data_IF_259028603098
#
_entry.id   IF_259028603098
#
_cell.length_a   1.000
_cell.length_b   1.000
_cell.length_c   1.000
_cell.angle_alpha   90.00
_cell.angle_beta   90.00
_cell.angle_gamma   90.00
#
_symmetry.space_group_name_H-M   'P 1'
#
loop_
_entity.id
_entity.type
_entity.pdbx_description
1 polymer ?
#
# COMPACT_ATOMS: atom_id res chain seq x y z
N UNK A 1 26.69 -54.85 -23.03
CA UNK A 1 26.40 -54.70 -21.32
C UNK A 1 26.18 -53.63 -20.73
N UNK A 2 25.02 -52.81 -20.26
CA UNK A 2 24.18 -52.86 -19.09
C UNK A 2 24.83 -51.86 -19.22
N UNK A 3 23.78 -50.77 -18.91
CA UNK A 3 22.72 -50.37 -18.66
C UNK A 3 22.01 -48.76 -19.47
N UNK A 4 20.99 -49.03 -19.57
CA UNK A 4 19.37 -49.03 -19.20
C UNK A 4 19.34 -48.09 -18.03
N UNK A 5 18.83 -46.62 -18.11
CA UNK A 5 18.18 -45.87 -17.61
C UNK A 5 16.96 -45.27 -18.36
N UNK A 6 15.80 -45.32 -19.01
CA UNK A 6 14.59 -44.62 -19.40
C UNK A 6 14.42 -43.80 -18.22
N UNK A 7 13.82 -42.78 -18.54
CA UNK A 7 12.96 -41.74 -17.98
C UNK A 7 12.50 -40.84 -18.37
N UNK A 8 10.92 -41.54 -19.15
CA UNK A 8 9.76 -41.12 -19.12
C UNK A 8 9.57 -39.75 -19.08
N UNK A 9 8.54 -39.06 -20.46
CA UNK A 9 8.00 -38.23 -20.46
C UNK A 9 7.78 -37.50 -18.67
N UNK A 10 7.82 -36.36 -18.82
CA UNK A 10 6.99 -35.02 -18.05
C UNK A 10 6.47 -34.07 -19.22
N UNK A 11 5.85 -34.58 -20.31
CA UNK A 11 5.12 -33.44 -20.77
C UNK A 11 3.91 -33.31 -20.19
N UNK A 12 3.87 -32.01 -20.10
CA UNK A 12 2.61 -31.04 -19.63
C UNK A 12 2.16 -30.64 -18.03
N UNK A 13 2.16 -29.55 -18.25
CA UNK A 13 1.53 -28.70 -16.36
C UNK A 13 2.82 -28.50 -15.60
N UNK A 14 2.89 -27.13 -15.57
CA UNK A 14 2.75 -26.16 -15.09
C UNK A 14 2.40 -24.74 -16.18
N UNK A 15 1.67 -25.02 -17.66
CA UNK A 15 1.45 -23.42 -17.58
C UNK A 15 0.64 -22.80 -16.31
N UNK A 16 1.28 -22.81 -15.31
CA UNK A 16 -0.12 -22.09 -14.58
C UNK A 16 -0.20 -20.39 -14.86
N UNK A 17 -1.45 -20.36 -15.21
CA UNK A 17 -2.24 -18.53 -15.84
C UNK A 17 -2.25 -17.86 -14.50
N UNK A 18 -1.09 -17.55 -14.46
CA UNK A 18 -0.92 -15.91 -13.90
C UNK A 18 -0.73 -15.70 -15.12
N UNK A 19 -1.95 -14.80 -15.84
CA UNK A 19 -2.78 -14.10 -16.02
C UNK A 19 -1.91 -13.19 -15.00
N UNK A 20 -0.99 -11.99 -15.79
CA UNK A 20 -0.57 -11.12 -15.38
C UNK A 20 -2.21 -10.33 -15.35
N UNK A 21 -2.58 -10.37 -14.03
CA UNK A 21 -3.64 -9.68 -13.69
C UNK A 21 -2.60 -8.35 -13.45
N UNK A 22 -2.84 -7.61 -14.52
CA UNK A 22 -2.78 -6.02 -14.74
C UNK A 22 -2.79 -5.64 -13.25
N UNK A 23 -1.74 -4.62 -12.54
CA UNK A 23 -1.75 -4.43 -11.49
C UNK A 23 -2.68 -3.17 -11.80
N UNK A 24 -3.96 -3.16 -11.20
CA UNK A 24 -4.95 -2.27 -11.67
C UNK A 24 -4.69 -0.61 -11.22
N UNK A 25 -3.53 0.11 -12.90
CA UNK A 25 -3.18 1.20 -12.37
C UNK A 25 -4.72 1.94 -11.37
N UNK A 26 -4.16 2.55 -10.16
CA UNK A 26 -5.39 3.38 -9.38
C UNK A 26 -5.21 4.87 -10.45
N UNK A 27 -6.20 5.31 -10.23
CA UNK A 27 -6.71 6.71 -10.81
C UNK A 27 -5.62 7.69 -9.40
N UNK A 28 -5.86 9.14 -10.21
CA UNK A 28 -5.39 10.15 -9.59
C UNK A 28 -5.89 10.29 -8.18
N UNK A 29 -7.14 10.20 -8.06
CA UNK A 29 -8.31 10.11 -6.83
C UNK A 29 -8.24 8.65 -6.08
N UNK A 30 -7.86 8.08 -7.10
CA UNK A 30 -7.41 6.30 -6.03
C UNK A 30 -6.54 6.56 -5.27
N UNK A 31 -5.35 6.93 -5.93
CA UNK A 31 -4.43 6.67 -5.25
C UNK A 31 -4.31 7.95 -3.99
N UNK A 32 -4.55 9.35 -4.03
CA UNK A 32 -5.15 10.10 -3.28
C UNK A 32 -5.83 9.37 -2.05
N UNK A 33 -7.22 8.65 -2.36
CA UNK A 33 -7.63 7.67 -1.19
C UNK A 33 -7.22 6.77 -0.85
N UNK A 34 -6.02 6.10 -1.30
CA UNK A 34 -4.99 5.07 -0.46
C UNK A 34 -3.52 5.76 0.32
N UNK A 35 -3.37 7.02 -0.05
CA UNK A 35 -2.57 7.83 0.46
C UNK A 35 -3.11 8.26 1.78
N UNK A 36 -4.74 8.75 1.95
CA UNK A 36 -5.50 9.06 3.13
C UNK A 36 -5.13 7.92 4.29
N UNK A 37 -5.36 7.11 3.63
CA UNK A 37 -5.40 5.59 4.16
C UNK A 37 -4.32 5.09 5.29
N UNK A 38 -3.16 5.39 4.15
CA UNK A 38 -1.62 5.02 4.82
C UNK A 38 -1.20 6.23 5.46
N UNK A 39 -1.28 7.57 5.51
CA UNK A 39 -0.84 8.61 6.42
C UNK A 39 -1.27 8.47 7.55
N UNK A 40 -2.47 8.05 7.86
CA UNK A 40 -3.10 8.42 9.17
C UNK A 40 -2.08 7.24 10.10
N UNK A 41 -2.13 6.10 10.01
CA UNK A 41 -1.25 5.77 11.00
C UNK A 41 0.20 5.96 11.20
N UNK A 42 0.56 6.97 9.93
CA UNK A 42 1.79 6.83 9.80
C UNK A 42 2.08 8.21 10.67
N UNK A 43 1.21 9.35 10.38
CA UNK A 43 1.08 10.53 11.05
C UNK A 43 0.99 10.21 12.85
N UNK A 44 0.34 9.24 13.49
CA UNK A 44 0.34 9.04 14.62
C UNK A 44 1.90 8.26 15.12
N UNK A 45 2.33 7.42 14.28
CA UNK A 45 4.12 7.11 14.21
C UNK A 45 4.96 8.20 14.38
N UNK A 46 4.83 8.70 13.56
CA UNK A 46 5.85 10.29 13.42
C UNK A 46 6.06 11.35 14.69
N UNK A 47 4.55 11.35 15.58
CA UNK A 47 4.34 11.79 16.62
C UNK A 47 5.12 11.16 17.67
N UNK A 48 4.60 9.78 17.51
CA UNK A 48 5.28 8.95 18.75
C UNK A 48 7.12 8.96 18.35
N UNK A 49 7.47 8.44 17.55
CA UNK A 49 8.73 8.73 17.22
C UNK A 49 9.65 10.42 17.34
N UNK A 50 9.01 11.69 17.13
CA UNK A 50 9.56 13.14 16.95
C UNK A 50 8.93 13.47 18.39
N UNK A 51 7.98 13.03 19.14
CA UNK A 51 7.40 13.94 19.89
C UNK A 51 6.87 14.98 19.48
N UNK A 52 6.16 15.08 18.14
CA UNK A 52 6.06 16.13 17.08
C UNK A 52 4.13 16.11 17.14
N UNK A 53 3.61 16.74 17.66
CA UNK A 53 2.07 16.74 17.80
C UNK A 53 1.27 17.79 16.36
N UNK A 54 2.25 17.99 15.54
CA UNK A 54 2.10 18.68 13.98
C UNK A 54 1.58 17.78 13.26
N UNK A 55 2.41 16.63 13.19
CA UNK A 55 1.95 15.33 12.39
C UNK A 55 0.24 15.13 12.22
N UNK A 56 -0.16 15.08 12.98
CA UNK A 56 -1.74 15.09 13.04
C UNK A 56 -2.31 16.36 12.98
N UNK A 57 -2.11 17.49 13.03
CA UNK A 57 -2.75 18.79 12.38
C UNK A 57 -2.40 18.48 11.08
N UNK A 58 -1.66 18.31 10.76
CA UNK A 58 -0.70 18.57 8.90
C UNK A 58 -1.43 17.42 8.04
N UNK A 59 -1.56 16.38 9.06
CA UNK A 59 -2.54 15.19 8.33
C UNK A 59 -3.81 15.38 7.81
N UNK A 60 -4.56 16.21 9.53
CA UNK A 60 -5.85 16.58 8.98
C UNK A 60 -6.21 17.81 7.92
N UNK A 61 -5.13 18.63 7.84
CA UNK A 61 -5.70 19.93 6.93
C UNK A 61 -4.77 20.06 5.54
N UNK A 62 -4.22 18.59 5.26
CA UNK A 62 -3.77 18.03 4.50
C UNK A 62 -5.46 16.78 3.19
N UNK A 63 -5.83 15.78 4.38
CA UNK A 63 -7.14 15.30 4.18
C UNK A 63 -8.34 16.55 4.03
N UNK A 64 -8.41 17.25 4.48
CA UNK A 64 -9.44 18.46 4.31
C UNK A 64 -9.21 18.73 2.88
N UNK A 65 -8.31 19.52 2.77
CA UNK A 65 -7.54 19.98 0.93
C UNK A 65 -8.14 18.75 0.29
N UNK A 66 -7.68 17.73 0.46
CA UNK A 66 -7.91 16.60 -0.54
C UNK A 66 -9.60 15.66 -0.76
N UNK A 67 -10.04 16.16 0.32
CA UNK A 67 -11.40 15.65 0.94
C UNK A 67 -12.29 14.97 -0.29
N UNK A 68 -12.13 15.98 -1.29
CA UNK A 68 -13.35 15.71 -3.05
C UNK A 68 -12.43 14.50 -3.37
N UNK A 69 -11.05 14.57 -3.69
CA UNK A 69 -10.36 13.36 -4.36
C UNK A 69 -10.40 11.87 -3.53
N UNK A 70 -10.56 12.03 -2.14
CA UNK A 70 -10.48 10.94 -1.06
C UNK A 70 -11.92 10.21 -1.26
N UNK A 71 -13.29 11.05 -1.53
CA UNK A 71 -14.44 10.42 -1.58
C UNK A 71 -14.49 9.64 -2.86
N UNK A 72 -13.85 10.13 -4.28
CA UNK A 72 -14.49 9.98 -5.30
C UNK A 72 -13.30 8.75 -5.31
N UNK A 73 -12.21 8.74 -5.07
CA UNK A 73 -11.04 7.37 -5.01
C UNK A 73 -11.66 7.08 -4.32
N UNK A 74 -12.35 6.97 -3.36
CA UNK A 74 -13.01 5.90 -2.32
C UNK A 74 -13.91 4.85 -3.08
N UNK A 75 -14.83 5.44 -3.98
CA UNK A 75 -15.89 4.72 -4.62
C UNK A 75 -14.96 4.21 -5.63
N UNK A 76 -14.20 4.99 -6.62
CA UNK A 76 -13.40 3.93 -7.66
C UNK A 76 -12.53 2.65 -7.05
N UNK A 77 -11.69 2.96 -6.01
CA UNK A 77 -10.96 1.89 -5.12
C UNK A 77 -11.56 1.08 -5.08
N UNK A 78 -12.72 1.49 -4.32
CA UNK A 78 -14.23 0.03 -3.79
C UNK A 78 -14.00 -0.91 -5.23
N UNK A 79 -14.51 -0.19 -6.11
CA UNK A 79 -15.36 -0.66 -7.39
C UNK A 79 -13.86 -1.49 -8.05
N UNK A 80 -12.60 -0.97 -8.11
CA UNK A 80 -11.59 -1.76 -8.46
C UNK A 80 -11.07 -3.14 -7.98
N UNK A 81 -10.68 -2.71 -6.21
CA UNK A 81 -10.57 -3.77 -5.51
C UNK A 81 -12.02 -5.17 -5.48
N UNK A 82 -12.91 -4.80 -5.81
CA UNK A 82 -14.46 -5.97 -5.75
C UNK A 82 -14.30 -6.58 -7.47
N UNK A 83 -13.86 -5.97 -8.25
CA UNK A 83 -13.96 -6.71 -9.45
C UNK A 83 -12.64 -7.37 -9.94
N UNK A 84 -11.61 -6.98 -9.01
CA UNK A 84 -10.16 -7.56 -8.77
C UNK A 84 -10.95 -9.39 -7.71
N UNK A 85 -12.02 -9.03 -7.13
CA UNK A 85 -12.42 -10.37 -6.37
C UNK A 85 -11.62 -10.29 -5.21
N UNK A 86 -11.48 -9.06 -4.19
CA UNK A 86 -11.03 -9.30 -3.35
C UNK A 86 -11.91 -8.20 -2.45
N UNK A 87 -11.76 -8.25 -1.55
CA UNK A 87 -12.59 -7.11 -0.02
C UNK A 87 -12.21 -6.05 0.11
N UNK A 88 -12.33 -4.87 -0.13
CA UNK A 88 -12.03 -3.62 0.50
C UNK A 88 -11.30 -3.49 1.35
N UNK A 89 -11.82 -3.95 2.56
CA UNK A 89 -11.63 -3.99 4.05
C UNK A 89 -10.23 -4.84 4.36
N UNK A 90 -10.26 -5.83 3.59
CA UNK A 90 -8.68 -6.39 3.23
C UNK A 90 -7.93 -6.02 2.94
N UNK A 91 -8.46 -5.15 1.34
CA UNK A 91 -6.84 -4.54 0.81
C UNK A 91 -6.25 -3.89 1.82
N UNK A 92 -7.68 -2.21 2.22
CA UNK A 92 -7.09 -1.72 2.96
C UNK A 92 -6.60 -2.08 4.54
N UNK A 93 -6.52 -3.18 4.97
CA UNK A 93 -5.86 -3.82 6.52
C UNK A 93 -4.16 -3.90 5.55
N UNK A 94 -4.44 -5.00 4.80
CA UNK A 94 -2.57 -5.04 4.01
C UNK A 94 -2.32 -3.31 4.05
N UNK A 95 -2.66 -2.50 3.20
CA UNK A 95 -2.29 -1.12 3.06
C UNK A 95 -1.48 -0.75 4.80
N UNK A 96 -2.46 -1.23 5.25
CA UNK A 96 -2.05 0.04 6.88
C UNK A 96 -1.22 -0.96 7.58
N UNK A 97 -1.19 -2.42 7.42
CA UNK A 97 -0.03 -3.09 7.80
C UNK A 97 1.28 -3.71 7.36
N UNK A 98 1.20 -2.71 5.54
CA UNK A 98 2.49 -2.67 4.73
C UNK A 98 3.31 -1.58 5.65
N UNK A 99 2.37 -0.74 5.85
CA UNK A 99 3.33 0.67 5.69
C UNK A 99 3.97 0.82 7.41
N UNK A 100 3.24 -0.08 7.99
CA UNK A 100 3.38 -0.28 9.72
C UNK A 100 4.10 -1.01 9.81
N UNK A 101 4.30 -1.65 9.07
CA UNK A 101 5.78 -2.98 9.23
C UNK A 101 7.13 -2.65 8.29
N UNK A 102 6.92 -1.55 7.37
CA UNK A 102 8.03 -0.81 6.55
C UNK A 102 8.87 0.13 7.47
N UNK A 103 7.78 0.93 8.13
CA UNK A 103 8.27 2.02 9.11
C UNK A 103 8.67 1.57 10.50
N UNK A 104 7.98 0.75 11.09
CA UNK A 104 8.25 0.30 12.44
C UNK A 104 9.60 -0.55 12.38
N UNK A 105 9.71 -1.83 11.44
CA UNK A 105 10.93 -2.52 10.91
C UNK A 105 12.34 -1.55 11.32
N UNK A 106 12.20 -0.29 10.51
CA UNK A 106 12.99 0.95 9.72
C UNK A 106 14.22 1.12 11.13
N UNK A 107 15.54 1.43 10.95
CA UNK A 107 16.35 1.69 11.81
C UNK A 107 16.19 3.53 12.32
N UNK A 108 16.52 3.95 13.63
CA UNK A 108 16.01 5.11 14.01
C UNK A 108 16.25 6.16 12.91
N UNK A 109 17.35 6.34 12.26
CA UNK A 109 17.99 7.52 11.35
C UNK A 109 16.81 7.75 10.28
N UNK A 110 16.59 6.43 9.58
CA UNK A 110 15.80 5.97 8.47
C UNK A 110 14.57 6.44 8.82
N UNK A 111 13.55 5.81 10.44
CA UNK A 111 12.19 6.19 10.61
C UNK A 111 12.36 7.85 10.92
N UNK A 112 13.12 8.91 11.56
CA UNK A 112 13.26 10.31 11.30
C UNK A 112 13.07 10.57 10.17
N UNK A 113 14.04 10.44 8.62
CA UNK A 113 14.07 10.56 7.97
C UNK A 113 12.59 10.73 6.96
N UNK A 114 12.05 9.55 7.41
CA UNK A 114 10.56 8.44 6.42
C UNK A 114 9.66 10.22 7.37
N UNK A 115 9.86 10.33 8.56
CA UNK A 115 9.15 11.07 9.15
C UNK A 115 8.91 12.66 8.56
N UNK A 116 9.99 13.29 8.33
CA UNK A 116 10.58 14.29 7.62
C UNK A 116 9.88 14.58 6.26
N UNK A 117 10.08 13.31 5.24
CA UNK A 117 9.08 13.35 4.14
C UNK A 117 8.06 13.55 4.48
N UNK A 118 7.77 12.95 5.49
CA UNK A 118 5.86 12.78 5.51
C UNK A 118 5.29 14.14 5.20
N UNK A 119 6.05 15.10 6.73
CA UNK A 119 6.07 15.96 7.07
C UNK A 119 5.72 16.86 5.36
N UNK A 120 6.58 16.89 4.96
CA UNK A 120 7.27 17.82 3.60
C UNK A 120 5.76 17.14 2.43
N UNK A 121 5.02 15.77 2.74
CA UNK A 121 3.71 15.55 1.90
C UNK A 121 2.68 16.23 2.10
N UNK A 122 2.43 16.22 3.45
CA UNK A 122 1.30 17.05 4.07
C UNK A 122 1.36 18.75 3.72
N UNK A 123 2.46 19.10 3.17
CA UNK A 123 2.18 20.89 3.21
C UNK A 123 2.82 21.10 1.82
N UNK A 124 2.49 19.93 0.69
CA UNK A 124 2.91 20.23 -0.87
C UNK A 124 0.78 20.83 -1.21
#
# INVERSE_FOLDING_TARGET
MKSLLAIILVASTFQTIAAEKVQPSYSADEMVFIQSVMYQPLAKFCNRENSDLSFQGDFKSWQKKNQTSINHGAEDFALTVEEGGQRVERVIKMLIHQVEADWGGSTVDNRSEKCQQLKQLFNS
#
